data_IF_727376836586
#
_entry.id   IF_727376836586
#
_cell.length_a   1.000
_cell.length_b   1.000
_cell.length_c   1.000
_cell.angle_alpha   90.00
_cell.angle_beta   90.00
_cell.angle_gamma   90.00
#
_symmetry.space_group_name_H-M   'P 1'
#
loop_
_entity.id
_entity.type
_entity.pdbx_description
1 polymer ?
#
# COMPACT_ATOMS: atom_id res chain seq x y z
N UNK A 1 5.72 -1.62 10.52
CA UNK A 1 4.95 -0.65 9.98
C UNK A 1 3.77 -0.08 10.34
N UNK A 2 3.14 -0.43 11.46
CA UNK A 2 1.91 0.36 12.34
C UNK A 2 3.33 1.25 13.42
N UNK A 3 3.94 1.47 14.17
CA UNK A 3 4.96 1.97 14.64
C UNK A 3 5.32 2.98 13.89
N UNK A 4 5.91 3.08 12.69
CA UNK A 4 6.23 3.94 11.40
C UNK A 4 4.96 4.64 10.93
N UNK A 5 3.55 4.37 10.55
CA UNK A 5 2.36 5.03 10.54
C UNK A 5 2.20 5.78 11.74
N UNK A 6 2.13 5.69 12.68
CA UNK A 6 2.37 5.94 13.49
C UNK A 6 2.81 7.54 13.88
N UNK A 7 4.35 7.53 14.09
CA UNK A 7 5.14 8.25 13.81
C UNK A 7 4.45 9.40 12.92
N UNK A 8 4.40 8.97 11.20
CA UNK A 8 3.97 9.72 10.38
C UNK A 8 2.76 10.40 10.70
N UNK A 9 1.53 9.42 11.23
CA UNK A 9 -0.05 10.34 11.52
C UNK A 9 0.60 11.78 13.07
N UNK A 10 1.28 11.50 13.46
CA UNK A 10 1.82 12.04 14.41
C UNK A 10 2.29 13.70 13.87
N UNK A 11 3.37 13.27 12.80
CA UNK A 11 4.31 13.95 12.26
C UNK A 11 3.14 15.27 11.57
N UNK A 12 2.38 14.82 10.84
CA UNK A 12 1.08 15.01 10.05
C UNK A 12 -0.10 16.08 10.51
N UNK A 13 -0.33 15.25 11.75
CA UNK A 13 -1.29 15.71 13.26
C UNK A 13 -2.48 16.77 12.31
N UNK A 14 -3.47 15.97 11.40
CA UNK A 14 -4.90 17.03 11.49
C UNK A 14 -4.85 17.82 10.29
N UNK A 15 -2.99 18.63 10.58
CA UNK A 15 -3.18 19.36 9.59
C UNK A 15 -3.39 19.82 7.83
N UNK A 16 -3.42 17.87 7.32
CA UNK A 16 -3.94 18.23 5.52
C UNK A 16 -5.06 16.77 5.63
N UNK A 17 -6.23 17.07 5.78
CA UNK A 17 -7.27 15.94 5.53
C UNK A 17 -7.02 15.02 4.67
N UNK A 18 -6.10 15.80 3.31
CA UNK A 18 -5.70 14.24 2.11
C UNK A 18 -4.81 13.11 3.21
N UNK A 19 -4.06 14.08 3.52
CA UNK A 19 -3.12 13.07 3.99
C UNK A 19 -3.74 12.28 5.06
N UNK A 20 -4.16 12.67 5.81
CA UNK A 20 -5.38 12.14 7.58
C UNK A 20 -5.82 11.05 6.69
N UNK A 21 -6.88 11.10 5.10
CA UNK A 21 -7.66 10.32 4.70
C UNK A 21 -6.20 8.96 4.32
N UNK A 22 -5.42 9.60 3.65
CA UNK A 22 -4.48 8.68 3.38
C UNK A 22 -3.80 7.57 3.89
N UNK A 23 -3.00 8.18 4.73
CA UNK A 23 -2.81 7.51 6.34
C UNK A 23 -3.92 6.58 6.95
N UNK A 24 -5.30 6.78 6.94
CA UNK A 24 -6.07 5.93 7.13
C UNK A 24 -6.44 5.10 6.29
N UNK A 25 -6.29 4.72 5.12
CA UNK A 25 -6.32 4.45 4.17
C UNK A 25 -5.54 2.81 4.09
N UNK A 26 -3.99 3.49 4.71
CA UNK A 26 -3.02 2.64 4.63
C UNK A 26 -3.22 1.56 5.76
N UNK A 27 -4.02 2.14 6.57
CA UNK A 27 -4.48 1.01 8.15
C UNK A 27 -5.49 0.16 8.04
N UNK A 28 -6.16 0.78 6.74
CA UNK A 28 -7.07 -0.31 6.63
C UNK A 28 -6.42 -1.31 5.95
N UNK A 29 -6.16 -1.25 4.91
CA UNK A 29 -5.11 -1.96 4.27
C UNK A 29 -4.48 -3.09 4.90
N UNK A 30 -3.64 -2.57 6.11
CA UNK A 30 -2.60 -3.03 6.75
C UNK A 30 -3.75 -4.12 8.18
N UNK A 31 -4.29 -4.09 8.41
CA UNK A 31 -5.50 -4.54 9.09
C UNK A 31 -5.88 -5.79 8.17
N UNK A 32 -6.18 -5.48 7.11
CA UNK A 32 -6.75 -6.40 5.89
C UNK A 32 -5.73 -7.34 5.89
N UNK A 33 -4.84 -7.19 5.31
CA UNK A 33 -3.58 -7.26 5.04
C UNK A 33 -2.78 -8.47 6.47
N UNK A 34 -2.93 -8.32 7.56
CA UNK A 34 -2.73 -9.16 8.74
C UNK A 34 -4.18 -9.93 9.33
N UNK A 35 -4.92 -9.61 8.75
CA UNK A 35 -6.16 -10.91 9.14
C UNK A 35 -5.62 -12.23 8.01
N UNK A 36 -5.53 -11.22 7.09
CA UNK A 36 -5.31 -12.76 5.79
C UNK A 36 -4.36 -13.40 5.62
N UNK A 37 -2.54 -12.73 6.46
CA UNK A 37 -1.76 -13.31 6.83
C UNK A 37 -1.98 -14.36 7.59
N UNK A 38 -2.92 -13.77 8.94
CA UNK A 38 -3.57 -14.57 10.15
C UNK A 38 -3.76 -15.98 9.96
N UNK A 39 -4.62 -16.44 8.55
CA UNK A 39 -4.85 -17.53 8.46
C UNK A 39 -4.23 -18.61 8.11
N UNK A 40 -4.21 -19.63 8.76
CA UNK A 40 -3.48 -20.85 8.91
C UNK A 40 -3.05 -21.35 7.62
N UNK A 41 -1.99 -21.70 6.94
CA UNK A 41 -1.38 -21.81 5.72
C UNK A 41 -1.51 -23.65 5.86
N UNK A 42 -2.12 -24.43 6.61
CA UNK A 42 -2.60 -26.01 6.65
C UNK A 42 -3.74 -26.36 6.31
N UNK A 43 -4.69 -25.49 5.66
CA UNK A 43 -6.17 -25.48 5.54
C UNK A 43 -6.31 -26.40 4.11
N UNK A 44 -6.75 -27.04 4.12
CA UNK A 44 -6.75 -27.93 3.09
C UNK A 44 -7.52 -27.15 2.17
N UNK A 45 -8.26 -26.56 2.78
CA UNK A 45 -9.73 -25.52 1.38
C UNK A 45 -10.00 -24.28 2.11
N UNK A 46 -10.01 -23.34 1.96
CA UNK A 46 -10.64 -22.36 2.12
C UNK A 46 -11.78 -22.01 2.91
N UNK A 47 -12.13 -21.83 3.81
CA UNK A 47 -13.90 -21.18 4.36
C UNK A 47 -13.88 -20.16 4.17
N UNK A 48 -15.11 -19.89 4.08
CA UNK A 48 -16.06 -18.26 3.52
C UNK A 48 -15.24 -17.91 4.08
N UNK A 49 -15.08 -17.66 5.28
CA UNK A 49 -14.31 -16.59 6.02
C UNK A 49 -12.90 -16.11 5.55
N UNK A 50 -12.13 -17.25 4.97
CA UNK A 50 -10.70 -16.82 4.42
C UNK A 50 -10.96 -16.17 3.23
N UNK A 51 -12.45 -16.55 2.23
CA UNK A 51 -12.26 -15.81 1.30
C UNK A 51 -13.18 -14.60 1.08
N UNK A 52 -13.49 -14.31 2.57
CA UNK A 52 -14.24 -12.80 2.34
C UNK A 52 -12.96 -11.77 3.09
N UNK A 53 -11.88 -12.66 3.61
CA UNK A 53 -10.54 -11.81 3.82
C UNK A 53 -10.25 -11.52 3.15
N UNK A 54 -9.89 -12.54 1.85
CA UNK A 54 -9.75 -12.36 0.34
C UNK A 54 -9.69 -11.22 0.08
N UNK A 55 -11.35 -10.82 -0.28
CA UNK A 55 -11.85 -10.18 -0.38
C UNK A 55 -12.20 -8.72 -0.37
N UNK A 56 -11.77 -8.55 1.09
CA UNK A 56 -11.52 -7.31 1.66
C UNK A 56 -10.03 -6.80 1.65
N UNK A 57 -9.11 -7.62 1.95
CA UNK A 57 -7.96 -7.28 1.24
C UNK A 57 -7.84 -6.83 0.00
N UNK A 58 -8.31 -7.30 -1.46
CA UNK A 58 -7.85 -7.16 -2.40
C UNK A 58 -8.86 -5.80 -2.90
N UNK A 59 -10.27 -5.74 -2.23
CA UNK A 59 -10.91 -4.19 -2.31
C UNK A 59 -10.26 -3.16 -1.87
N UNK A 60 -9.90 -3.13 -0.64
CA UNK A 60 -8.55 -2.50 0.25
C UNK A 60 -7.15 -2.07 -0.52
N UNK A 61 -6.81 -2.99 -1.31
CA UNK A 61 -5.76 -2.87 -2.44
C UNK A 61 -5.63 -2.04 -3.04
N UNK A 62 -6.82 -1.98 -3.88
CA UNK A 62 -7.38 -1.41 -5.12
C UNK A 62 -7.85 -0.03 -4.89
N UNK A 63 -8.53 -0.19 -3.63
CA UNK A 63 -8.94 1.24 -3.09
C UNK A 63 -7.72 2.22 -2.30
N UNK A 64 -6.81 1.55 -2.16
CA UNK A 64 -5.92 2.29 -1.64
C UNK A 64 -4.87 2.63 -2.56
N UNK A 65 -4.19 1.92 -4.03
CA UNK A 65 -3.59 2.33 -5.11
C UNK A 65 -4.32 3.75 -5.30
N UNK A 66 -5.65 3.39 -5.98
CA UNK A 66 -6.20 4.18 -6.17
C UNK A 66 -6.59 5.72 -5.76
N UNK A 67 -6.83 5.83 -4.17
CA UNK A 67 -6.78 6.92 -3.54
C UNK A 67 -5.08 7.74 -3.73
N UNK A 68 -4.15 6.63 -3.75
CA UNK A 68 -3.00 7.15 -3.70
C UNK A 68 -2.81 7.77 -5.37
N UNK A 69 -3.10 7.59 -5.84
CA UNK A 69 -3.10 8.01 -8.08
C UNK A 69 -3.71 9.03 -7.71
N UNK A 70 -4.57 9.16 -7.53
CA UNK A 70 -5.97 10.10 -8.39
C UNK A 70 -6.22 11.08 -7.33
N UNK A 71 -6.24 10.66 -5.75
CA UNK A 71 -6.74 12.23 -5.01
C UNK A 71 -5.28 12.51 -4.19
N UNK A 72 -4.22 11.79 -3.92
CA UNK A 72 -3.19 12.50 -3.17
C UNK A 72 -2.02 13.06 -3.99
N UNK A 73 -1.36 12.18 -5.38
CA UNK A 73 -0.58 13.24 -6.35
C UNK A 73 -0.94 14.12 -7.02
N UNK A 74 -2.30 13.92 -7.49
CA UNK A 74 -1.98 15.20 -8.38
C UNK A 74 -2.38 16.60 -7.48
N UNK A 75 -2.84 16.51 -5.93
CA UNK A 75 -3.20 17.45 -5.22
C UNK A 75 -1.97 17.72 -4.83
N UNK A 76 -0.33 16.59 -4.56
CA UNK A 76 0.71 16.94 -4.07
C UNK A 76 1.36 17.95 -4.91
N UNK A 77 1.02 17.40 -6.31
CA UNK A 77 2.21 17.54 -7.79
C UNK A 77 2.18 19.31 -7.40
N UNK A 78 0.96 19.84 -7.19
CA UNK A 78 1.31 21.63 -7.31
C UNK A 78 2.46 22.01 -6.24
N UNK A 79 2.13 21.16 -4.64
CA UNK A 79 3.05 21.93 -3.52
C UNK A 79 4.51 21.54 -3.58
N UNK A 80 5.22 20.36 -4.33
CA UNK A 80 6.21 19.66 -5.19
C UNK A 80 6.70 20.45 -5.87
N UNK A 81 6.31 21.55 -6.97
CA UNK A 81 6.18 22.63 -7.29
C UNK A 81 6.59 23.41 -7.12
N UNK A 82 6.91 23.87 -5.55
CA UNK A 82 7.47 25.08 -5.11
C UNK A 82 8.40 24.55 -3.94
N UNK A 83 8.90 23.32 -4.48
CA UNK A 83 10.17 22.90 -3.77
C UNK A 83 11.24 23.59 -4.32
N UNK A 84 12.44 23.25 -3.56
CA UNK A 84 13.85 23.73 -4.81
C UNK A 84 14.36 22.54 -5.38
N UNK A 85 14.79 22.71 -6.03
CA UNK A 85 15.57 21.72 -7.39
C UNK A 85 15.97 20.56 -6.79
N UNK A 86 16.94 20.40 -6.01
CA UNK A 86 17.35 19.17 -5.36
C UNK A 86 15.95 18.46 -4.21
N UNK A 87 15.02 19.41 -3.79
CA UNK A 87 13.35 18.32 -3.06
C UNK A 87 13.09 17.74 -4.58
N UNK A 88 12.51 18.74 -5.58
CA UNK A 88 12.15 18.23 -6.85
C UNK A 88 13.02 16.85 -7.74
N UNK A 89 13.69 17.13 -7.59
CA UNK A 89 14.56 15.78 -7.79
C UNK A 89 14.80 14.59 -7.34
N UNK A 90 14.51 14.80 -5.99
CA UNK A 90 14.13 13.62 -5.07
C UNK A 90 12.58 13.26 -5.68
N UNK A 91 11.74 14.08 -5.32
CA UNK A 91 10.67 14.15 -5.83
C UNK A 91 10.15 13.35 -7.08
N UNK A 92 10.87 13.26 -7.96
CA UNK A 92 10.56 12.80 -10.07
C UNK A 92 11.39 11.21 -8.78
N UNK A 93 12.57 11.04 -8.57
CA UNK A 93 12.59 9.69 -8.31
C UNK A 93 12.31 9.29 -7.23
N UNK A 94 11.58 9.47 -6.57
CA UNK A 94 10.50 8.58 -5.57
C UNK A 94 9.07 8.56 -6.25
N UNK A 95 8.93 8.89 -7.18
CA UNK A 95 7.40 9.14 -8.46
C UNK A 95 7.53 8.24 -9.28
N UNK A 96 8.78 7.66 -10.15
CA UNK A 96 9.00 7.11 -10.49
C UNK A 96 9.51 6.01 -9.94
N UNK A 97 10.13 5.14 -8.88
CA UNK A 97 9.69 4.06 -8.15
C UNK A 97 8.57 3.66 -7.33
N UNK A 98 7.23 4.99 -7.35
CA UNK A 98 6.19 4.47 -6.72
C UNK A 98 5.34 3.99 -7.92
N UNK A 99 5.72 4.50 -9.44
CA UNK A 99 5.32 3.68 -10.29
C UNK A 99 5.73 2.58 -10.66
N UNK A 100 7.08 1.94 -10.75
CA UNK A 100 7.06 0.64 -10.65
C UNK A 100 6.81 -0.18 -9.49
N UNK A 101 6.68 0.77 -8.71
CA UNK A 101 5.79 -0.31 -7.35
C UNK A 101 4.47 -0.87 -7.89
N UNK A 102 3.64 0.14 -8.45
CA UNK A 102 2.88 0.01 -8.74
C UNK A 102 2.11 -1.39 -9.66
N UNK A 103 3.56 -0.97 -10.44
CA UNK A 103 3.40 -2.13 -11.51
C UNK A 103 3.33 -3.65 -10.86
N UNK A 104 4.50 -3.47 -10.08
CA UNK A 104 4.83 -5.08 -8.91
C UNK A 104 3.42 -5.39 -9.01
N UNK A 105 3.30 -4.46 -8.12
CA UNK A 105 1.87 -5.16 -6.88
C UNK A 105 0.52 -5.59 -8.17
N UNK A 106 0.51 -4.71 -9.61
CA UNK A 106 -0.75 -5.24 -9.87
C UNK A 106 -0.50 -6.04 -10.73
N UNK A 107 1.21 -6.79 -10.98
CA UNK A 107 1.27 -7.79 -11.42
C UNK A 107 0.99 -9.19 -10.54
N UNK A 108 1.43 -9.07 -9.14
CA UNK A 108 1.39 -9.78 -8.53
C UNK A 108 -0.32 -10.10 -8.04
N UNK A 109 -1.27 -8.90 -8.36
CA UNK A 109 -2.75 -8.95 -8.02
C UNK A 109 -3.26 -10.05 -8.93
N UNK A 110 -2.83 -9.49 -10.13
CA UNK A 110 -3.72 -10.25 -11.77
C UNK A 110 -2.61 -11.83 -11.59
N UNK A 111 -1.72 -12.08 -11.40
CA UNK A 111 -1.56 -13.38 -11.87
C UNK A 111 -1.88 -14.31 -10.64
N UNK A 112 -1.80 -14.03 -9.89
CA UNK A 112 -2.05 -14.81 -7.77
C UNK A 112 -2.99 -14.62 -7.30
N UNK A 113 -3.59 -12.64 -7.21
CA UNK A 113 -4.66 -12.73 -5.94
C UNK A 113 -6.07 -12.89 -6.29
N UNK A 114 -6.06 -12.24 -7.91
CA UNK A 114 -7.05 -12.40 -8.83
C UNK A 114 -7.57 -13.49 -8.70
N UNK A 115 -7.25 -14.88 -8.64
CA UNK A 115 -7.64 -16.69 -9.25
C UNK A 115 -7.97 -17.15 -7.64
N UNK A 116 -9.26 -18.09 -8.05
CA UNK A 116 -9.29 -18.95 -6.71
C UNK A 116 -8.46 -19.66 -6.48
N UNK A 117 -8.24 -19.71 -5.04
CA UNK A 117 -7.09 -20.61 -4.10
C UNK A 117 -7.62 -22.00 -4.39
N UNK A 118 -7.29 -22.85 -4.72
CA UNK A 118 -7.40 -24.52 -4.58
C UNK A 118 -6.01 -25.14 -3.62
N UNK A 119 -6.13 -26.39 -3.56
CA UNK A 119 -5.24 -27.19 -3.04
C UNK A 119 -4.40 -26.84 -3.60
N UNK A 120 -4.25 -26.99 -4.77
CA UNK A 120 -3.06 -27.24 -5.86
C UNK A 120 -2.65 -25.88 -5.55
N UNK A 121 -2.69 -24.99 -5.56
CA UNK A 121 -2.25 -23.19 -5.63
C UNK A 121 -1.98 -22.57 -4.29
N UNK A 122 -2.11 -23.06 -3.50
CA UNK A 122 -1.75 -22.77 -1.93
C UNK A 122 -1.01 -22.07 -1.64
N UNK A 123 0.08 -23.08 -2.09
CA UNK A 123 1.96 -22.29 -1.63
C UNK A 123 2.19 -21.30 -2.32
N UNK A 124 1.58 -21.76 -3.75
CA UNK A 124 2.33 -20.35 -4.47
C UNK A 124 1.30 -19.16 -4.25
N UNK A 125 0.25 -19.18 -3.80
CA UNK A 125 -0.32 -18.23 -3.25
C UNK A 125 -0.01 -17.19 -2.32
N UNK A 126 0.74 -18.33 -1.48
CA UNK A 126 0.97 -17.82 0.39
C UNK A 126 2.55 -17.05 -0.27
N UNK A 127 3.40 -17.39 -1.28
CA UNK A 127 4.35 -17.11 -2.38
C UNK A 127 4.27 -15.57 -2.32
N UNK A 128 2.92 -15.67 -3.19
CA UNK A 128 2.52 -14.21 -4.02
C UNK A 128 2.38 -13.37 -2.93
N UNK A 129 1.64 -13.48 -1.70
CA UNK A 129 1.33 -12.75 -0.36
C UNK A 129 2.01 -12.57 0.42
N UNK A 130 3.62 -13.15 0.15
CA UNK A 130 4.36 -12.59 1.18
C UNK A 130 4.88 -11.54 0.64
N UNK A 131 5.21 -11.68 -0.97
CA UNK A 131 5.79 -11.19 -1.95
C UNK A 131 5.19 -9.59 -2.07
N UNK A 132 3.65 -9.52 -2.18
CA UNK A 132 2.43 -8.29 -1.86
C UNK A 132 3.09 -7.58 -0.94
N UNK A 133 3.41 -8.08 0.13
CA UNK A 133 3.62 -7.43 1.51
C UNK A 133 5.07 -7.14 1.67
N UNK A 134 5.86 -7.71 1.01
CA UNK A 134 7.22 -6.89 0.94
C UNK A 134 7.63 -5.71 0.29
N UNK A 135 6.53 -5.60 -1.38
CA UNK A 135 5.97 -4.96 -1.76
C UNK A 135 5.70 -3.47 -1.33
N UNK A 136 4.69 -3.87 -0.54
CA UNK A 136 3.61 -2.79 0.24
C UNK A 136 4.65 -2.06 1.02
N UNK A 137 5.48 -2.83 1.87
CA UNK A 137 6.55 -2.30 2.59
C UNK A 137 7.42 -1.12 2.04
N UNK A 138 7.49 -1.68 0.74
CA UNK A 138 8.72 -0.61 -0.58
C UNK A 138 7.93 1.02 -0.71
N UNK A 139 6.19 0.49 -0.66
CA UNK A 139 5.50 1.19 -1.44
C UNK A 139 5.62 2.61 -0.28
N UNK A 140 5.31 2.11 0.69
CA UNK A 140 5.09 2.80 2.50
C UNK A 140 6.53 3.71 2.60
N UNK A 141 7.44 3.09 2.19
CA UNK A 141 8.50 3.97 2.65
C UNK A 141 9.11 4.65 1.79
N UNK A 142 7.97 4.57 0.48
CA UNK A 142 8.68 5.27 -0.23
C UNK A 142 7.31 6.68 -0.38
N UNK A 143 6.03 6.34 0.23
CA UNK A 143 5.11 7.28 -0.05
C UNK A 143 5.72 7.72 1.60
N UNK A 144 6.03 7.21 2.51
CA UNK A 144 7.04 8.44 3.73
C UNK A 144 7.56 9.07 3.24
N UNK A 145 8.63 8.89 2.64
CA UNK A 145 9.70 10.12 2.10
C UNK A 145 9.10 11.04 1.63
N UNK A 146 7.80 10.88 0.54
CA UNK A 146 7.13 11.87 -0.21
C UNK A 146 6.58 12.55 0.88
N UNK A 147 6.18 12.09 1.86
CA UNK A 147 5.12 12.98 2.64
C UNK A 147 6.14 13.82 3.75
N UNK A 148 7.05 13.53 4.02
CA UNK A 148 8.47 13.73 4.56
C UNK A 148 9.26 15.28 4.01
N UNK A 149 8.95 15.29 2.84
CA UNK A 149 9.92 15.74 1.46
C UNK A 149 9.13 16.89 2.29
N UNK A 150 7.57 17.32 2.04
CA UNK A 150 6.69 17.98 1.68
C UNK A 150 6.45 18.71 3.35
N UNK A 151 6.53 18.18 3.97
CA UNK A 151 6.23 18.34 5.33
C UNK A 151 7.36 19.16 6.28
N UNK A 152 8.41 18.30 6.09
CA UNK A 152 10.08 18.16 6.86
C UNK A 152 10.56 18.97 6.77
N UNK A 153 10.91 20.32 6.73
CA UNK A 153 11.31 21.38 6.54
C UNK A 153 12.78 21.58 6.53
#
# INVERSE_FOLDING_TARGET
MLNQLQSLTDLVGGNNALIDQWLQARKQLLIAYYHLVGIKPNKEKLSPLDEKALDEFCHNLVDYLSIGHFHVYERILPEAAVLGEQKKALFNQLDEALKSNTEQIMASYDGHLATAIDDENCIEFQQALSHVGETLAERFALEDNVIRLIFDN
#
